data_IF_486255955136
#
_entry.id   IF_486255955136
#
_cell.length_a   1.000
_cell.length_b   1.000
_cell.length_c   1.000
_cell.angle_alpha   90.00
_cell.angle_beta   90.00
_cell.angle_gamma   90.00
#
_symmetry.space_group_name_H-M   'P 1'
#
loop_
_entity.id
_entity.type
_entity.pdbx_description
1 polymer ?
#
# COMPACT_ATOMS: atom_id res chain seq x y z
N UNK A 1 -41.77 16.34 10.51
CA UNK A 1 -39.98 15.67 11.02
C UNK A 1 -38.85 16.27 9.75
N UNK A 2 -38.25 17.03 10.44
CA UNK A 2 -37.23 17.85 9.49
C UNK A 2 -35.96 17.01 9.43
N UNK A 3 -36.01 16.34 7.76
CA UNK A 3 -34.95 15.99 7.18
C UNK A 3 -33.51 17.00 7.13
N UNK A 4 -32.91 17.31 8.11
CA UNK A 4 -31.88 18.17 8.15
C UNK A 4 -30.76 17.01 8.50
N UNK A 5 -30.53 16.25 7.27
CA UNK A 5 -29.59 15.55 6.93
C UNK A 5 -28.39 16.72 6.24
N UNK A 6 -27.44 17.50 6.71
CA UNK A 6 -26.52 18.00 6.08
C UNK A 6 -25.50 17.10 5.77
N UNK A 7 -25.71 16.07 5.10
CA UNK A 7 -24.24 15.38 4.22
C UNK A 7 -25.22 15.38 2.65
N UNK A 8 -23.79 15.82 2.53
CA UNK A 8 -22.60 15.25 1.58
C UNK A 8 -21.52 16.22 0.63
N UNK A 9 -20.47 16.68 1.82
CA UNK A 9 -19.37 17.15 0.94
C UNK A 9 -18.87 15.90 0.22
N UNK A 10 -18.98 15.55 -0.86
CA UNK A 10 -17.59 14.81 -1.91
C UNK A 10 -17.05 15.98 -2.84
N UNK A 11 -16.71 16.81 -2.40
CA UNK A 11 -15.70 17.56 -3.14
C UNK A 11 -14.31 17.11 -2.67
N UNK A 12 -14.01 16.06 -3.51
CA UNK A 12 -12.33 15.65 -4.05
C UNK A 12 -11.60 15.70 -2.93
N UNK A 13 -12.15 14.00 -2.23
CA UNK A 13 -11.01 13.10 -1.32
C UNK A 13 -9.88 14.13 -0.98
N UNK A 14 -10.15 14.68 0.11
CA UNK A 14 -9.02 16.01 0.57
C UNK A 14 -8.99 15.14 1.81
N UNK A 15 -7.60 15.39 2.42
CA UNK A 15 -6.62 16.45 2.34
C UNK A 15 -5.41 15.90 0.82
N UNK A 16 -5.49 17.48 -0.29
CA UNK A 16 -4.15 17.37 -0.65
C UNK A 16 -3.41 16.93 0.24
N UNK A 17 -2.38 15.37 -0.19
CA UNK A 17 -1.17 14.45 0.61
C UNK A 17 -0.31 15.44 0.92
N UNK A 18 0.59 15.77 2.40
CA UNK A 18 1.15 16.45 2.44
C UNK A 18 2.39 16.58 2.28
N UNK A 19 3.22 17.46 1.90
CA UNK A 19 4.37 18.42 0.74
C UNK A 19 5.17 17.39 1.19
N UNK A 20 5.76 17.22 2.29
CA UNK A 20 6.62 16.24 2.65
C UNK A 20 6.47 14.68 1.95
N UNK A 21 5.01 13.61 2.45
CA UNK A 21 5.20 12.79 1.58
C UNK A 21 5.23 12.71 0.44
N UNK A 22 5.09 13.77 -0.38
CA UNK A 22 4.64 13.93 -2.00
C UNK A 22 6.69 14.16 -2.34
N UNK A 23 6.96 15.10 -1.67
CA UNK A 23 8.89 14.54 -1.73
C UNK A 23 9.10 13.36 -1.80
N UNK A 24 8.78 12.76 -0.76
CA UNK A 24 9.29 11.55 -0.49
C UNK A 24 8.56 10.59 -1.42
N UNK A 25 7.60 9.89 -1.67
CA UNK A 25 7.20 9.36 -3.03
C UNK A 25 7.95 9.90 -4.63
N UNK A 26 8.48 11.18 -4.82
CA UNK A 26 9.36 11.63 -5.98
C UNK A 26 10.47 11.15 -5.44
N UNK A 27 11.08 11.01 -4.77
CA UNK A 27 12.21 10.40 -4.38
C UNK A 27 12.02 8.56 -4.72
N UNK A 28 11.58 8.30 -4.36
CA UNK A 28 11.24 6.59 -4.71
C UNK A 28 11.39 6.60 -5.89
N UNK A 29 10.46 7.33 -7.34
CA UNK A 29 9.96 6.99 -8.34
C UNK A 29 11.38 7.49 -8.99
N UNK A 30 11.80 8.39 -8.53
CA UNK A 30 13.30 8.89 -8.89
C UNK A 30 14.60 7.73 -8.64
N UNK A 31 14.73 7.04 -7.72
CA UNK A 31 15.53 5.71 -7.69
C UNK A 31 15.00 4.62 -8.65
N UNK A 32 13.58 4.38 -8.28
CA UNK A 32 13.15 3.48 -9.29
C UNK A 32 13.67 3.92 -10.93
N UNK A 33 13.36 4.65 -11.52
CA UNK A 33 13.78 5.27 -12.73
C UNK A 33 15.47 4.96 -13.10
N UNK A 34 16.00 5.33 -12.14
CA UNK A 34 17.62 5.06 -12.29
C UNK A 34 17.73 3.84 -12.52
N UNK A 35 17.37 3.03 -10.77
CA UNK A 35 17.22 1.29 -11.60
C UNK A 35 16.70 0.93 -12.53
N UNK A 36 16.05 1.04 -13.35
CA UNK A 36 14.97 0.48 -13.81
C UNK A 36 14.47 -0.63 -13.37
N UNK A 37 13.94 0.33 -12.20
CA UNK A 37 12.75 -1.10 -11.45
C UNK A 37 11.18 -0.59 -11.60
N UNK A 38 10.20 -0.84 -11.52
CA UNK A 38 9.25 -1.04 -11.70
C UNK A 38 8.65 -1.53 -10.26
N UNK A 39 7.54 -0.80 -10.12
CA UNK A 39 6.67 -0.71 -9.12
C UNK A 39 5.15 -1.45 -8.90
N UNK A 40 4.81 -2.17 -7.98
CA UNK A 40 3.15 -2.47 -7.78
C UNK A 40 2.45 -2.32 -6.59
N UNK A 41 1.55 -1.85 -6.49
CA UNK A 41 0.44 -1.99 -5.06
C UNK A 41 -0.63 -2.88 -5.16
N UNK A 42 -0.44 -3.23 -4.19
CA UNK A 42 -1.78 -4.41 -3.58
C UNK A 42 -2.68 -3.57 -1.89
N UNK A 43 -3.99 -2.74 -2.25
CA UNK A 43 -4.59 -1.97 -1.14
C UNK A 43 -5.27 -2.27 -0.70
N UNK A 44 -5.92 -2.45 0.43
CA UNK A 44 -7.35 -2.98 0.84
C UNK A 44 -7.61 -1.27 1.46
N UNK A 45 -7.04 -1.33 2.91
CA UNK A 45 -7.91 -0.07 3.95
C UNK A 45 -7.35 1.19 3.58
N UNK A 46 -6.34 1.79 2.19
CA UNK A 46 -5.89 2.77 1.68
C UNK A 46 -6.90 3.11 0.25
N UNK A 47 -7.69 1.76 0.10
CA UNK A 47 -8.94 2.12 -1.28
C UNK A 47 -7.74 2.51 -2.44
N UNK A 48 -6.54 2.32 -2.80
CA UNK A 48 -6.10 3.01 -4.03
C UNK A 48 -5.24 4.88 -4.13
N UNK A 49 -5.86 4.95 -2.62
CA UNK A 49 -4.44 6.28 -2.40
C UNK A 49 -3.21 6.26 -3.28
N UNK A 50 -2.37 4.81 -2.65
CA UNK A 50 -0.68 5.19 -2.74
C UNK A 50 -0.89 5.43 -4.39
N UNK A 51 -1.70 4.24 -5.28
CA UNK A 51 -1.71 3.95 -6.40
C UNK A 51 -1.69 5.55 -7.39
N UNK A 52 -2.90 6.24 -6.55
CA UNK A 52 -2.73 7.19 -7.25
C UNK A 52 -1.85 8.37 -6.62
N UNK A 53 -1.06 8.31 -5.72
CA UNK A 53 0.08 9.44 -5.26
C UNK A 53 0.79 9.06 -6.05
N UNK A 54 1.19 7.65 -6.75
CA UNK A 54 2.58 7.24 -7.31
C UNK A 54 2.36 8.27 -8.66
N UNK A 55 0.90 7.95 -8.96
CA UNK A 55 0.84 8.00 -10.46
C UNK A 55 0.45 9.41 -10.76
N UNK A 56 -0.06 10.55 -9.95
CA UNK A 56 0.15 11.41 -10.00
C UNK A 56 1.57 12.51 -10.51
N UNK A 57 2.73 12.10 -10.12
CA UNK A 57 4.04 12.64 -9.71
C UNK A 57 4.48 12.59 -11.04
N UNK A 58 4.16 13.85 -12.11
CA UNK A 58 4.66 13.73 -13.58
C UNK A 58 6.15 13.40 -13.79
N UNK A 59 6.43 13.12 -15.04
CA UNK A 59 7.94 12.88 -15.50
C UNK A 59 8.28 11.37 -14.77
N UNK A 60 7.79 10.72 -13.56
CA UNK A 60 8.54 9.74 -13.79
C UNK A 60 7.63 8.60 -12.64
N UNK A 61 6.14 8.96 -12.97
CA UNK A 61 4.98 8.13 -13.04
C UNK A 61 5.28 6.32 -13.93
N UNK A 62 5.91 6.83 -15.27
CA UNK A 62 6.06 5.43 -15.95
C UNK A 62 6.56 4.54 -15.47
N UNK A 63 7.35 4.09 -14.41
CA UNK A 63 8.03 3.40 -13.29
C UNK A 63 6.46 2.71 -12.52
N UNK A 64 4.99 2.81 -12.38
CA UNK A 64 4.44 2.39 -11.91
C UNK A 64 3.64 1.57 -12.98
N UNK A 65 3.28 0.19 -12.44
CA UNK A 65 3.25 -0.84 -13.67
C UNK A 65 1.55 -0.90 -13.32
N UNK A 66 1.28 -1.30 -12.11
CA UNK A 66 -0.33 -1.39 -11.95
C UNK A 66 -0.35 -1.29 -10.24
N UNK A 67 -1.76 -1.41 -10.17
CA UNK A 67 -2.64 -1.08 -8.50
C UNK A 67 -3.62 -2.17 -8.61
N UNK A 68 -3.43 -3.01 -7.59
CA UNK A 68 -4.73 -3.82 -6.87
C UNK A 68 -5.26 -3.28 -5.57
N UNK A 69 -6.37 -2.88 -6.49
CA UNK A 69 -7.28 -2.78 -4.75
C UNK A 69 -8.62 -4.28 -4.12
N UNK A 70 -7.70 -4.22 -3.29
CA UNK A 70 -8.73 -5.67 -2.63
C UNK A 70 -9.56 -6.01 -1.44
N UNK A 71 -10.43 -4.81 -1.57
CA UNK A 71 -11.04 -4.62 -0.41
C UNK A 71 -11.48 -5.89 0.50
N UNK A 72 -12.61 -6.54 -0.57
CA UNK A 72 -12.76 -7.95 0.11
C UNK A 72 -12.07 -9.30 0.09
N UNK A 73 -11.94 -9.97 1.06
CA UNK A 73 -11.57 -11.19 1.29
C UNK A 73 -11.64 -12.27 -0.29
N UNK A 74 -12.70 -11.81 -1.02
CA UNK A 74 -12.96 -12.22 -2.13
C UNK A 74 -12.07 -11.94 -3.37
N UNK A 75 -11.75 -10.40 -3.40
CA UNK A 75 -10.88 -10.07 -4.06
C UNK A 75 -9.45 -10.05 -4.04
N UNK A 76 -8.95 -10.34 -2.74
CA UNK A 76 -7.51 -10.45 -2.09
C UNK A 76 -7.42 -12.16 -2.83
N UNK A 77 -8.17 -13.14 -2.93
CA UNK A 77 -8.30 -14.52 -3.31
C UNK A 77 -8.17 -14.45 -4.74
N UNK A 78 -9.02 -13.44 -5.74
CA UNK A 78 -9.07 -13.43 -7.45
C UNK A 78 -8.00 -12.84 -7.91
N UNK A 79 -7.55 -11.31 -7.04
CA UNK A 79 -6.71 -10.75 -7.88
C UNK A 79 -5.36 -11.08 -7.54
N UNK A 80 -5.07 -11.32 -6.01
CA UNK A 80 -3.64 -11.26 -5.99
C UNK A 80 -3.21 -13.01 -5.46
N UNK A 81 -4.22 -14.43 -5.53
CA UNK A 81 -4.10 -15.68 -5.49
C UNK A 81 -3.89 -16.09 -4.38
N UNK A 82 -4.54 -15.50 -3.14
CA UNK A 82 -4.75 -15.69 -2.05
C UNK A 82 -5.58 -17.30 -1.36
N UNK A 83 -4.70 -18.05 -1.19
CA UNK A 83 -5.93 -19.06 -0.63
C UNK A 83 -7.24 -18.96 0.23
N UNK A 84 -8.32 -19.15 0.23
CA UNK A 84 -9.16 -18.53 0.64
C UNK A 84 -8.84 -19.58 2.87
N UNK A 85 -8.62 -20.63 2.40
CA UNK A 85 -7.55 -20.99 3.62
C UNK A 85 -6.37 -20.07 4.71
N UNK A 86 -6.13 -19.22 3.67
CA UNK A 86 -5.40 -18.59 4.53
C UNK A 86 -5.83 -17.27 5.30
N UNK A 87 -6.77 -16.84 4.61
CA UNK A 87 -7.66 -16.11 5.09
C UNK A 87 -8.55 -16.36 6.12
N UNK A 88 -9.27 -17.71 6.28
CA UNK A 88 -9.80 -18.39 7.30
C UNK A 88 -9.00 -18.51 8.53
N UNK A 89 -7.78 -19.20 8.29
CA UNK A 89 -6.75 -19.51 9.74
C UNK A 89 -6.53 -18.16 10.49
N UNK A 90 -6.05 -16.79 9.32
CA UNK A 90 -5.53 -15.59 9.71
C UNK A 90 -6.02 -14.42 9.78
N UNK A 91 -6.97 -14.25 9.17
CA UNK A 91 -7.79 -13.28 9.38
C UNK A 91 -7.38 -12.33 7.77
N UNK A 92 -7.92 -11.55 7.30
CA UNK A 92 -7.86 -10.32 6.67
C UNK A 92 -6.45 -9.28 7.40
N UNK A 93 -6.49 -9.14 8.06
CA UNK A 93 -5.64 -7.89 8.37
C UNK A 93 -4.58 -9.02 9.41
N UNK A 94 -3.00 -9.42 8.85
CA UNK A 94 -2.71 -10.43 9.69
C UNK A 94 -0.94 -9.97 8.90
N UNK A 95 0.08 -10.74 9.32
CA UNK A 95 1.06 -10.55 8.40
C UNK A 95 1.03 -11.39 7.43
N UNK A 96 0.35 -12.83 7.60
CA UNK A 96 0.55 -14.09 6.49
C UNK A 96 -0.47 -13.36 5.53
N UNK A 97 -1.21 -12.69 5.63
CA UNK A 97 -2.05 -12.07 4.41
C UNK A 97 -1.48 -10.99 3.86
N UNK A 98 -0.87 -9.70 4.71
CA UNK A 98 -0.24 -8.95 4.10
C UNK A 98 1.27 -9.28 2.88
N UNK A 99 2.01 -10.22 3.41
CA UNK A 99 2.72 -10.85 2.67
C UNK A 99 2.52 -11.31 1.27
N UNK A 100 1.34 -12.61 1.85
CA UNK A 100 0.90 -12.75 0.25
C UNK A 100 0.51 -12.29 -0.57
N UNK A 101 -0.20 -10.79 0.35
CA UNK A 101 -0.85 -9.62 -0.83
C UNK A 101 0.19 -9.22 -1.63
N UNK A 102 1.34 -8.67 -1.03
CA UNK A 102 2.58 -8.37 -1.11
C UNK A 102 3.65 -9.22 -2.34
N UNK A 103 3.30 -10.60 -2.17
CA UNK A 103 4.02 -11.36 -3.23
C UNK A 103 3.29 -11.52 -4.40
N UNK A 104 1.84 -11.61 -3.97
CA UNK A 104 0.66 -11.73 -4.97
C UNK A 104 0.55 -10.64 -6.38
N UNK A 105 0.78 -9.79 -6.04
CA UNK A 105 0.73 -8.22 -6.63
C UNK A 105 2.42 -8.62 -7.59
N UNK A 106 3.27 -8.87 -7.08
CA UNK A 106 4.59 -8.76 -7.52
C UNK A 106 4.49 -9.91 -8.52
N UNK A 107 3.87 -11.29 -8.30
CA UNK A 107 3.75 -12.11 -9.36
C UNK A 107 2.72 -12.15 -10.01
N UNK A 108 1.85 -11.06 -10.32
CA UNK A 108 0.74 -10.45 -11.58
C UNK A 108 0.98 -9.09 -11.99
N UNK A 109 2.31 -8.60 -11.75
CA UNK A 109 2.87 -7.56 -12.36
C UNK A 109 4.20 -7.85 -13.11
N UNK A 110 4.25 -6.81 -13.79
CA UNK A 110 6.23 -6.78 -14.44
C UNK A 110 6.88 -5.96 -13.46
N UNK A 111 6.84 -5.37 -11.90
CA UNK A 111 7.01 -4.89 -10.98
C UNK A 111 8.20 -5.92 -10.23
N UNK A 112 9.48 -4.88 -10.11
CA UNK A 112 10.70 -5.42 -9.24
C UNK A 112 10.50 -5.43 -7.45
N UNK A 113 9.04 -4.63 -7.57
CA UNK A 113 8.96 -3.83 -5.68
C UNK A 113 7.46 -4.11 -6.18
N UNK A 114 7.14 -4.72 -4.82
CA UNK A 114 5.62 -4.80 -5.00
C UNK A 114 5.29 -4.46 -3.33
N UNK A 115 4.21 -3.38 -3.19
CA UNK A 115 3.96 -2.89 -1.85
C UNK A 115 2.34 -3.41 -1.23
N UNK A 116 2.28 -3.93 -0.62
CA UNK A 116 0.96 -4.32 0.47
C UNK A 116 0.26 -3.59 1.47
N UNK A 117 -0.84 -3.48 1.60
CA UNK A 117 -1.20 -3.32 2.41
C UNK A 117 -2.70 -3.20 3.20
N UNK A 118 -3.08 -3.81 4.60
CA UNK A 118 -4.14 -4.51 5.35
C UNK A 118 -4.56 -3.95 6.37
N UNK A 119 -5.54 -2.98 7.27
CA UNK A 119 -5.51 -2.85 8.01
C UNK A 119 -6.83 -2.01 8.77
N UNK A 120 -6.87 -1.50 9.67
CA UNK A 120 -8.26 -1.31 10.30
C UNK A 120 -8.41 0.47 10.16
N UNK A 121 -8.22 1.51 9.29
CA UNK A 121 -8.21 2.64 9.49
C UNK A 121 -9.56 3.86 9.66
N UNK A 122 -10.38 2.62 10.94
CA UNK A 122 -11.48 4.15 11.65
C UNK A 122 -11.74 2.69 12.75
N UNK A 123 -12.68 3.60 13.81
CA UNK A 123 -13.62 2.52 14.65
C UNK A 123 -14.40 1.54 13.57
N UNK A 124 -14.12 0.38 14.01
CA UNK A 124 -14.60 -0.73 13.40
C UNK A 124 -15.35 -1.57 14.78
N UNK A 125 -15.37 -2.94 14.14
CA UNK A 125 -15.69 -3.66 15.20
C UNK A 125 -14.93 -3.94 16.86
N UNK A 126 -15.49 -4.17 18.13
CA UNK A 126 -14.99 -4.24 19.31
C UNK A 126 -13.83 -5.10 18.93
N UNK A 127 -13.61 -5.85 18.66
CA UNK A 127 -12.33 -6.88 18.37
C UNK A 127 -11.15 -5.96 17.57
N UNK A 128 -11.58 -4.97 16.52
CA UNK A 128 -10.84 -4.94 15.25
C UNK A 128 -10.04 -3.27 16.46
N UNK A 129 -8.66 -3.35 16.67
CA UNK A 129 -7.56 -2.59 16.94
C UNK A 129 -7.63 -0.97 15.54
N UNK A 130 -8.66 -0.32 16.08
CA UNK A 130 -8.36 1.35 15.18
C UNK A 130 -6.71 1.37 15.22
N UNK A 131 -6.54 1.56 13.86
CA UNK A 131 -5.11 2.02 13.71
C UNK A 131 -4.47 1.11 13.32
N UNK A 132 -4.44 -0.03 13.79
CA UNK A 132 -3.76 -1.18 13.27
C UNK A 132 -3.55 -1.64 11.55
N UNK A 133 -2.27 -1.48 11.33
CA UNK A 133 -1.85 -1.53 9.70
C UNK A 133 -1.08 -2.70 10.43
N UNK A 134 -1.07 -3.82 8.63
CA UNK A 134 -0.05 -4.05 8.28
C UNK A 134 -0.11 -3.90 7.03
N UNK A 135 2.08 -3.80 6.48
CA UNK A 135 2.59 -3.44 5.54
C UNK A 135 3.12 -4.30 4.98
N UNK A 136 3.31 -4.85 3.90
CA UNK A 136 4.84 -5.62 3.59
C UNK A 136 5.25 -5.20 1.65
N UNK A 137 6.74 -5.27 1.78
CA UNK A 137 7.04 -4.65 0.59
C UNK A 137 7.88 -5.99 -0.09
N UNK A 138 7.45 -6.51 -1.37
CA UNK A 138 8.05 -8.09 -1.51
C UNK A 138 9.04 -7.65 -3.06
N UNK A 139 9.96 -7.88 -3.35
CA UNK A 139 11.72 -8.01 -4.05
C UNK A 139 11.87 -8.55 -4.99
N UNK A 140 11.69 -8.47 -5.94
CA UNK A 140 12.10 -9.39 -7.22
C UNK A 140 13.27 -10.46 -7.11
N UNK A 141 14.40 -10.22 -5.77
CA UNK A 141 15.32 -11.23 -5.30
C UNK A 141 14.45 -12.17 -4.05
N UNK A 142 13.31 -11.99 -3.90
CA UNK A 142 12.66 -13.26 -3.02
C UNK A 142 12.52 -12.30 -1.72
N UNK A 143 12.94 -11.24 -1.34
CA UNK A 143 12.71 -10.60 -0.24
C UNK A 143 11.36 -9.89 0.22
N UNK A 144 11.49 -10.53 1.25
CA UNK A 144 9.94 -9.68 1.82
C UNK A 144 10.31 -8.85 3.20
N UNK A 145 9.80 -7.64 3.50
CA UNK A 145 9.61 -6.87 4.31
C UNK A 145 8.50 -6.85 4.88
N UNK A 146 8.29 -7.02 6.01
CA UNK A 146 6.72 -6.44 6.77
C UNK A 146 6.78 -5.51 7.69
N UNK A 147 6.18 -4.59 8.26
CA UNK A 147 5.68 -3.71 9.32
C UNK A 147 4.33 -3.87 9.93
N UNK A 148 4.21 -4.11 11.03
CA UNK A 148 3.22 -3.91 11.75
C UNK A 148 3.20 -2.07 12.50
N UNK A 149 2.17 -1.52 12.11
CA UNK A 149 2.02 -0.20 12.51
C UNK A 149 0.83 -0.23 13.68
N UNK A 150 0.50 0.28 15.09
CA UNK A 150 -0.65 0.89 15.88
C UNK A 150 -0.07 2.03 15.81
N UNK A 151 -1.70 2.93 15.32
CA UNK A 151 -1.66 4.65 14.84
C UNK A 151 -2.41 4.92 15.62
N UNK A 152 -3.07 4.54 16.33
CA UNK A 152 -4.74 4.37 17.32
C UNK A 152 -5.68 5.10 16.61
N UNK A 153 -6.43 5.59 17.25
CA UNK A 153 -7.51 5.88 16.78
C UNK A 153 -7.82 7.14 16.55
N UNK A 154 -6.17 7.82 15.76
CA UNK A 154 -6.72 8.64 15.18
C UNK A 154 -7.48 9.67 14.08
N UNK A 155 -8.52 8.68 13.46
CA UNK A 155 -9.50 9.04 12.50
C UNK A 155 -8.80 8.78 11.16
N UNK A 156 -10.11 8.10 9.98
CA UNK A 156 -9.93 7.35 9.13
C UNK A 156 -8.96 8.07 7.94
N UNK A 157 -9.01 9.35 7.59
CA UNK A 157 -8.07 9.84 6.96
C UNK A 157 -6.50 10.08 7.40
N UNK A 158 -6.78 10.70 8.85
CA UNK A 158 -5.08 10.19 9.14
C UNK A 158 -4.55 9.21 9.25
N UNK A 159 -5.21 8.10 9.58
CA UNK A 159 -4.52 6.59 9.28
C UNK A 159 -4.20 6.11 7.93
N UNK A 160 -5.05 7.01 7.24
CA UNK A 160 -4.14 6.31 5.82
C UNK A 160 -3.71 7.12 5.55
N UNK A 161 -3.24 8.20 5.81
CA UNK A 161 -1.84 9.50 5.33
C UNK A 161 -0.58 9.05 6.18
N UNK A 162 -0.51 8.64 7.28
CA UNK A 162 0.18 7.61 8.03
C UNK A 162 0.75 6.28 7.65
N UNK A 163 -0.02 5.72 7.13
CA UNK A 163 -0.03 4.25 6.69
C UNK A 163 0.49 4.64 4.82
N UNK A 164 0.38 5.80 4.17
CA UNK A 164 0.80 6.05 2.98
C UNK A 164 2.14 6.43 3.02
N UNK A 165 3.13 6.89 4.51
CA UNK A 165 4.07 7.48 4.93
C UNK A 165 5.26 6.34 5.17
N UNK A 166 4.30 5.47 5.59
CA UNK A 166 5.03 3.98 6.30
C UNK A 166 5.26 3.61 4.49
N UNK A 167 4.83 3.00 4.32
CA UNK A 167 4.36 2.37 2.60
C UNK A 167 5.24 3.14 1.65
N UNK A 168 5.70 4.43 1.49
CA UNK A 168 6.59 4.95 1.24
C UNK A 168 7.96 4.88 1.71
N UNK A 169 8.07 5.01 2.94
CA UNK A 169 9.61 4.49 2.99
C UNK A 169 9.62 3.44 3.11
N UNK A 170 8.90 2.33 3.35
CA UNK A 170 9.33 0.54 2.36
C UNK A 170 9.68 0.71 1.37
N UNK A 171 9.29 1.11 0.60
CA UNK A 171 9.35 1.02 -1.29
C UNK A 171 10.93 2.00 -1.13
N UNK A 172 10.86 2.78 -0.72
CA UNK A 172 12.44 3.86 -0.58
C UNK A 172 13.09 2.86 -0.30
N UNK A 173 12.84 2.02 1.36
CA UNK A 173 14.13 0.67 1.23
C UNK A 173 14.08 -0.22 0.04
N UNK A 174 13.34 -0.81 -0.05
CA UNK A 174 13.20 -1.78 -1.06
C UNK A 174 14.08 -1.29 -2.45
N UNK A 175 13.86 -0.45 -2.87
CA UNK A 175 14.24 0.37 -4.01
C UNK A 175 15.66 0.99 -3.85
N UNK A 176 16.02 0.97 -2.68
CA UNK A 176 17.87 1.17 -2.76
C UNK A 176 18.20 -0.01 -2.45
N UNK A 177 17.64 -1.34 -1.94
CA UNK A 177 18.24 -2.71 -1.71
C UNK A 177 18.56 -2.77 -2.82
N UNK A 178 17.50 -3.09 -3.72
CA UNK A 178 17.66 -3.56 -5.52
C UNK A 178 18.83 -3.23 -6.38
N UNK A 179 18.62 -1.40 -6.17
CA UNK A 179 19.91 -0.61 -6.78
C UNK A 179 21.23 -1.18 -6.30
N UNK A 180 21.10 -1.39 -5.08
CA UNK A 180 22.63 -1.93 -4.80
C UNK A 180 22.67 -3.02 -5.30
N UNK A 181 21.73 -4.36 -4.98
CA UNK A 181 21.75 -5.69 -5.73
C UNK A 181 22.38 -5.35 -7.25
N UNK A 182 21.41 -5.07 -8.03
CA UNK A 182 22.12 -4.86 -9.57
C UNK A 182 22.95 -4.01 -9.65
N UNK A 183 23.69 -2.76 -8.98
CA UNK A 183 24.92 -2.55 -9.41
C UNK A 183 26.01 -3.22 -9.03
N UNK A 184 26.07 -4.31 -7.86
CA UNK A 184 26.35 -5.38 -7.44
C UNK A 184 26.97 -6.39 -8.44
N UNK A 185 25.48 -6.62 -9.51
CA UNK A 185 26.02 -8.11 -10.46
C UNK A 185 26.23 -7.54 -11.57
N UNK A 186 26.42 -6.17 -11.70
CA UNK A 186 27.65 -5.71 -13.07
C UNK A 186 29.16 -5.64 -12.80
#
# INVERSE_FOLDING_TARGET
MDFSSNHKEAETLEPALPADLICDAIMVLKVAVRAGLKIATAESCTGGMLASLLTDIEGVSHVFDRGFVTYSDASKCDLLGISPDLIFDYGAVSEPIVCAMARGALQRSEASLAIAITGFTGKGSPSEEAGLVHLACAMSDGTVHHQLCHFGDIGRGTTRIATLRVAVAMLRQGADHLAISYALAE
#
